data_IF_038486819801
#
_entry.id   IF_038486819801
#
_cell.length_a   1.000
_cell.length_b   1.000
_cell.length_c   1.000
_cell.angle_alpha   90.00
_cell.angle_beta   90.00
_cell.angle_gamma   90.00
#
_symmetry.space_group_name_H-M   'P 1'
#
loop_
_entity.id
_entity.type
_entity.pdbx_description
1 polymer ?
#
# COMPACT_ATOMS: atom_id res chain seq x y z
N UNK A 1 12.66 -15.83 22.71
CA UNK A 1 12.16 -14.69 22.44
C UNK A 1 11.40 -14.46 21.36
N UNK A 2 9.75 -15.09 20.83
CA UNK A 2 9.23 -14.83 19.97
C UNK A 2 9.23 -13.61 19.05
N UNK A 3 10.50 -13.60 18.18
CA UNK A 3 10.25 -12.07 17.49
C UNK A 3 8.98 -11.88 16.47
N UNK A 4 8.40 -11.10 16.91
CA UNK A 4 7.10 -10.72 16.32
C UNK A 4 7.64 -9.98 15.22
N UNK A 5 7.19 -10.71 14.18
CA UNK A 5 7.82 -9.94 12.80
C UNK A 5 7.05 -8.87 12.17
N UNK A 6 7.59 -7.48 12.94
CA UNK A 6 6.69 -6.56 12.46
C UNK A 6 6.49 -6.38 11.08
N UNK A 7 4.77 -6.33 10.67
CA UNK A 7 4.58 -6.77 9.14
C UNK A 7 5.06 -5.69 8.36
N UNK A 8 4.95 -4.67 8.80
CA UNK A 8 5.66 -3.50 7.85
C UNK A 8 7.36 -3.74 7.91
N UNK A 9 7.65 -4.02 8.39
CA UNK A 9 9.43 -4.87 8.19
C UNK A 9 9.55 -5.75 7.08
N UNK A 10 8.43 -6.92 7.13
CA UNK A 10 8.53 -7.68 6.05
C UNK A 10 8.26 -6.93 4.23
N UNK A 11 6.55 -6.16 4.55
CA UNK A 11 6.73 -5.30 3.38
C UNK A 11 7.59 -4.16 2.65
N UNK A 12 8.32 -3.74 3.64
CA UNK A 12 9.85 -3.18 3.19
C UNK A 12 10.88 -4.52 2.88
N UNK A 13 10.73 -4.77 2.97
CA UNK A 13 11.69 -6.05 2.47
C UNK A 13 11.19 -6.58 1.02
N UNK A 14 9.61 -6.28 0.92
CA UNK A 14 9.09 -6.58 -0.59
C UNK A 14 8.91 -5.43 -1.13
N UNK A 15 9.65 -4.61 -1.83
CA UNK A 15 10.29 -3.79 -2.42
C UNK A 15 9.96 -2.48 -2.13
N UNK A 16 10.39 -1.15 -2.99
CA UNK A 16 10.60 0.42 -2.50
C UNK A 16 8.92 1.06 -2.58
N UNK A 17 8.70 1.97 -1.43
CA UNK A 17 7.19 2.72 -1.65
C UNK A 17 6.50 3.09 -3.01
N UNK A 18 7.12 3.11 -3.92
CA UNK A 18 6.71 3.33 -5.53
C UNK A 18 6.01 1.80 -5.94
N UNK A 19 7.00 0.17 -5.43
CA UNK A 19 6.32 -0.83 -6.40
C UNK A 19 4.87 -1.35 -5.05
N UNK A 20 5.37 -1.08 -3.61
CA UNK A 20 4.04 -0.78 -2.98
C UNK A 20 3.01 0.09 -3.64
N UNK A 21 3.04 1.01 -3.95
CA UNK A 21 2.00 1.51 -4.13
C UNK A 21 1.47 1.45 -5.79
N UNK A 22 2.45 0.81 -6.49
CA UNK A 22 1.80 0.06 -7.56
C UNK A 22 0.80 -1.17 -7.41
N UNK A 23 1.73 -2.11 -6.43
CA UNK A 23 0.52 -3.14 -6.26
C UNK A 23 -0.90 -3.36 -5.53
N UNK A 24 -0.73 -1.58 -4.55
CA UNK A 24 -1.66 -1.24 -4.15
C UNK A 24 -2.89 -1.37 -4.91
N UNK A 25 -2.82 0.00 -6.53
CA UNK A 25 -3.57 0.23 -7.25
C UNK A 25 -4.25 -0.55 -7.93
N UNK A 26 -3.03 -1.58 -8.40
CA UNK A 26 -3.44 -2.76 -8.99
C UNK A 26 -4.41 -3.00 -8.66
N UNK A 27 -4.50 -3.58 -7.23
CA UNK A 27 -5.67 -4.50 -6.50
C UNK A 27 -6.90 -3.66 -6.52
N UNK A 28 -6.44 -2.39 -5.76
CA UNK A 28 -7.90 -1.81 -6.12
C UNK A 28 -9.18 -1.64 -7.34
N UNK A 29 -8.05 -1.26 -8.81
CA UNK A 29 -8.47 -1.46 -9.96
C UNK A 29 -9.36 -2.67 -10.23
N UNK A 30 -9.01 -3.93 -9.50
CA UNK A 30 -9.50 -5.48 -9.67
C UNK A 30 -10.90 -5.14 -8.55
N UNK A 31 -10.61 -5.10 -7.61
CA UNK A 31 -11.86 -4.79 -6.54
C UNK A 31 -13.19 -3.55 -7.32
N UNK A 32 -12.86 -2.46 -8.00
CA UNK A 32 -13.44 -1.67 -8.73
C UNK A 32 -14.31 -2.11 -10.02
N UNK A 33 -13.27 -3.23 -10.95
CA UNK A 33 -14.00 -3.80 -11.51
C UNK A 33 -15.21 -4.64 -11.13
N UNK A 34 -14.59 -5.72 -10.29
CA UNK A 34 -16.22 -6.49 -9.25
C UNK A 34 -17.15 -5.41 -8.74
N UNK A 35 -17.04 -3.91 -8.74
CA UNK A 35 -17.93 -3.38 -8.23
C UNK A 35 -17.98 -3.90 -6.63
N UNK A 36 -16.92 -4.36 -6.03
CA UNK A 36 -16.78 -4.26 -4.32
C UNK A 36 -16.42 -3.08 -3.75
N UNK A 37 -17.71 -2.60 -2.68
CA UNK A 37 -17.95 -1.73 -1.90
C UNK A 37 -17.35 -1.88 -0.65
N UNK A 38 -16.65 -2.61 -0.27
CA UNK A 38 -16.09 -2.93 1.34
C UNK A 38 -15.48 -1.72 1.95
N UNK A 39 -15.36 -1.88 3.24
CA UNK A 39 -14.79 -1.16 4.28
C UNK A 39 -13.09 -1.35 4.36
N UNK A 40 -12.89 -2.39 3.89
CA UNK A 40 -11.79 -2.72 3.70
C UNK A 40 -11.11 -2.06 2.97
N UNK A 41 -11.57 -2.14 1.15
CA UNK A 41 -11.34 -1.24 0.41
C UNK A 41 -11.27 0.35 0.57
N UNK A 42 -11.78 1.03 1.21
CA UNK A 42 -12.04 2.37 1.98
C UNK A 42 -11.11 2.43 2.93
N UNK A 43 -10.24 1.76 3.39
CA UNK A 43 -8.85 1.87 4.05
C UNK A 43 -7.93 1.93 3.44
N UNK A 44 -7.72 0.70 2.14
CA UNK A 44 -6.23 0.53 1.10
C UNK A 44 -6.54 2.57 0.83
N UNK A 45 -7.50 2.75 0.22
CA UNK A 45 -7.64 3.64 -0.78
C UNK A 45 -6.63 5.01 0.16
N UNK A 46 -7.26 5.04 1.70
CA UNK A 46 -6.58 6.00 2.24
C UNK A 46 -5.19 5.53 2.29
N UNK A 47 -4.53 4.12 2.86
CA UNK A 47 -3.25 4.21 2.61
C UNK A 47 -2.34 4.27 1.47
N UNK A 48 -3.25 4.19 0.45
CA UNK A 48 -2.79 4.92 -1.04
C UNK A 48 -2.46 6.25 -0.94
N UNK A 49 -2.92 6.77 -0.48
CA UNK A 49 -2.62 8.41 -0.18
C UNK A 49 -1.70 9.19 0.35
N UNK A 50 -1.34 8.10 1.66
CA UNK A 50 -0.21 8.26 2.76
C UNK A 50 0.88 7.78 1.97
N UNK A 51 0.83 6.65 1.10
CA UNK A 51 1.76 6.39 0.47
C UNK A 51 2.12 7.36 -0.48
N UNK A 52 1.40 7.68 -1.47
CA UNK A 52 1.81 8.48 -2.63
C UNK A 52 2.55 9.71 -2.32
N UNK A 53 2.06 10.45 -0.85
CA UNK A 53 2.61 11.48 0.20
C UNK A 53 4.14 11.50 0.61
N UNK A 54 4.20 9.79 0.41
CA UNK A 54 5.92 9.11 1.14
C UNK A 54 6.27 9.17 -0.06
N UNK A 55 6.31 8.96 -1.23
CA UNK A 55 7.05 8.68 -2.30
C UNK A 55 7.34 9.72 -3.25
N UNK A 56 5.84 11.01 -3.35
CA UNK A 56 6.80 12.16 -3.82
C UNK A 56 7.50 12.68 -2.54
N UNK A 57 7.47 12.68 -1.19
CA UNK A 57 8.48 13.19 -0.09
C UNK A 57 10.16 12.95 -0.75
N UNK A 58 10.32 11.48 -0.95
CA UNK A 58 11.45 10.72 -1.38
C UNK A 58 11.86 10.84 -2.88
N UNK A 59 11.03 11.03 -3.56
CA UNK A 59 11.92 11.88 -4.89
C UNK A 59 11.85 13.20 -5.43
N UNK A 60 11.35 14.03 -4.00
CA UNK A 60 11.97 15.53 -4.49
C UNK A 60 12.73 16.04 -3.98
N UNK A 61 14.21 14.61 -3.33
CA UNK A 61 15.49 14.77 -3.03
C UNK A 61 16.22 14.62 -4.21
#
# INVERSE_FOLDING_TARGET
>A
MESIINFDEILNLVGTPENRLKRYRACLNEFDRLNYDDHFIKQIRLEIVQLENLVKKTTSL
#
